data_IF_059218143165
#
_entry.id   IF_059218143165
#
_cell.length_a   1.000
_cell.length_b   1.000
_cell.length_c   1.000
_cell.angle_alpha   90.00
_cell.angle_beta   90.00
_cell.angle_gamma   90.00
#
_symmetry.space_group_name_H-M   'P 1'
#
loop_
_entity.id
_entity.type
_entity.pdbx_description
1 polymer ?
#
# COMPACT_ATOMS: atom_id res chain seq x y z
N UNK A 1 31.51 -20.58 -1.20
CA UNK A 1 32.90 -20.62 -1.48
C UNK A 1 33.35 -20.94 -2.82
N UNK A 2 34.79 -20.36 -3.24
CA UNK A 2 35.14 -20.80 -4.60
C UNK A 2 36.71 -21.92 -4.35
N UNK A 3 36.70 -22.42 -5.41
CA UNK A 3 38.26 -22.96 -5.37
C UNK A 3 38.27 -24.17 -6.47
N UNK A 4 39.18 -24.51 -6.75
CA UNK A 4 39.29 -25.60 -7.73
C UNK A 4 39.30 -27.09 -7.00
N UNK A 5 39.28 -28.04 -8.32
CA UNK A 5 39.00 -29.33 -7.90
C UNK A 5 39.97 -29.98 -6.26
N UNK A 6 41.11 -29.38 -6.49
CA UNK A 6 42.61 -29.72 -5.81
C UNK A 6 42.39 -29.30 -4.11
N UNK A 7 41.24 -28.38 -4.03
CA UNK A 7 41.56 -27.11 -2.57
C UNK A 7 39.90 -26.97 -2.24
N UNK A 8 38.88 -27.42 -3.02
CA UNK A 8 37.50 -27.12 -2.53
C UNK A 8 36.94 -27.99 -1.71
N UNK A 9 37.59 -28.88 -1.20
CA UNK A 9 37.12 -29.70 0.36
C UNK A 9 38.00 -29.62 1.69
N UNK A 10 38.92 -28.90 1.32
CA UNK A 10 40.00 -28.03 2.45
C UNK A 10 39.41 -26.84 2.45
N UNK A 11 38.97 -26.43 1.49
CA UNK A 11 37.98 -25.26 1.72
C UNK A 11 36.91 -25.17 2.37
N UNK A 12 35.69 -25.90 2.02
CA UNK A 12 34.70 -26.50 2.64
C UNK A 12 35.02 -26.77 4.43
N UNK A 13 36.04 -27.67 4.37
CA UNK A 13 35.96 -28.04 6.09
C UNK A 13 36.61 -26.97 6.73
N UNK A 14 37.22 -25.91 6.33
CA UNK A 14 37.57 -24.91 7.00
C UNK A 14 36.79 -23.82 7.60
N UNK A 15 35.60 -23.53 6.01
CA UNK A 15 34.62 -22.58 6.07
C UNK A 15 33.40 -23.57 7.14
N UNK A 16 33.56 -24.46 7.89
CA UNK A 16 32.78 -25.45 8.70
C UNK A 16 31.57 -25.44 7.74
N UNK A 17 31.44 -25.27 6.68
CA UNK A 17 29.96 -25.94 5.49
C UNK A 17 29.61 -27.19 5.66
N UNK A 18 28.19 -26.80 6.10
CA UNK A 18 27.53 -28.27 6.35
C UNK A 18 26.72 -28.51 5.73
N UNK A 19 25.99 -30.16 5.52
CA UNK A 19 24.85 -30.79 4.15
C UNK A 19 23.47 -30.03 5.22
N UNK A 20 22.54 -29.94 3.91
CA UNK A 20 22.76 -30.33 2.66
C UNK A 20 23.42 -28.98 1.63
N UNK A 21 24.48 -29.34 0.84
CA UNK A 21 25.72 -28.76 -0.06
C UNK A 21 24.97 -28.93 -1.57
N UNK A 22 25.31 -28.12 -2.11
CA UNK A 22 25.11 -28.37 -3.75
C UNK A 22 26.62 -27.66 -4.57
N UNK A 23 27.38 -28.74 -5.09
CA UNK A 23 28.20 -27.92 -5.80
C UNK A 23 28.24 -28.33 -7.06
N UNK A 24 28.76 -26.73 -8.02
CA UNK A 24 28.38 -26.33 -9.02
C UNK A 24 29.81 -26.43 -9.79
N UNK A 25 30.27 -27.05 -10.62
CA UNK A 25 31.82 -27.56 -11.46
C UNK A 25 31.65 -26.71 -12.06
N UNK A 26 32.50 -26.43 -13.35
CA UNK A 26 32.76 -25.48 -15.06
C UNK A 26 32.93 -23.93 -14.45
N UNK A 27 32.85 -23.06 -15.80
CA UNK A 27 33.18 -21.79 -16.37
C UNK A 27 32.19 -21.09 -15.62
N UNK A 28 30.73 -21.71 -15.15
CA UNK A 28 29.74 -21.00 -14.24
C UNK A 28 30.36 -20.29 -13.09
N UNK A 29 30.80 -21.02 -12.25
CA UNK A 29 31.82 -20.54 -11.20
C UNK A 29 32.50 -18.92 -11.02
N UNK A 30 32.71 -18.60 -12.17
CA UNK A 30 32.65 -17.29 -12.61
C UNK A 30 31.72 -16.02 -12.27
N UNK A 31 30.61 -16.68 -13.14
CA UNK A 31 29.46 -15.94 -12.85
C UNK A 31 29.17 -15.94 -11.23
N UNK A 32 29.75 -16.74 -10.05
CA UNK A 32 29.21 -16.30 -8.78
C UNK A 32 29.79 -15.05 -8.67
N UNK A 33 30.79 -14.46 -9.41
CA UNK A 33 31.15 -12.73 -8.79
C UNK A 33 30.36 -11.69 -9.87
N UNK A 34 29.63 -12.52 -10.35
CA UNK A 34 28.53 -11.42 -11.04
C UNK A 34 27.54 -11.89 -10.62
N UNK A 35 27.20 -12.89 -9.72
CA UNK A 35 25.62 -13.06 -9.13
C UNK A 35 25.53 -13.15 -7.71
N UNK A 36 26.52 -12.74 -6.94
CA UNK A 36 27.05 -11.89 -5.66
C UNK A 36 26.45 -10.59 -5.33
N UNK A 37 25.79 -9.81 -6.35
CA UNK A 37 25.11 -8.55 -6.00
C UNK A 37 23.68 -9.21 -5.46
N UNK A 38 23.37 -9.73 -5.43
CA UNK A 38 22.29 -10.32 -4.62
C UNK A 38 22.35 -11.21 -3.17
N UNK A 39 23.41 -11.68 -2.96
CA UNK A 39 23.91 -12.01 -1.27
C UNK A 39 24.76 -11.17 -0.78
N UNK A 40 25.11 -9.81 -1.50
CA UNK A 40 25.84 -8.60 -0.68
C UNK A 40 24.84 -7.63 -0.42
N UNK A 41 23.74 -8.06 -0.84
CA UNK A 41 22.63 -6.46 -0.77
C UNK A 41 22.72 -6.48 1.06
N UNK A 42 22.07 -5.46 1.36
CA UNK A 42 22.05 -5.11 2.81
C UNK A 42 21.07 -6.12 3.78
N UNK A 43 19.97 -6.26 3.24
CA UNK A 43 18.86 -6.85 3.54
C UNK A 43 19.36 -8.45 3.27
N UNK A 44 20.03 -8.93 2.63
CA UNK A 44 20.19 -10.32 2.07
C UNK A 44 19.79 -11.22 3.23
N UNK A 45 19.23 -12.11 2.70
CA UNK A 45 17.82 -12.92 3.51
C UNK A 45 17.55 -12.61 5.00
N UNK A 46 17.00 -11.81 4.50
CA UNK A 46 16.05 -11.12 5.87
C UNK A 46 14.39 -11.26 5.41
N UNK A 47 13.89 -11.46 6.30
CA UNK A 47 12.31 -11.49 5.83
C UNK A 47 12.01 -10.67 6.47
N UNK A 48 10.89 -9.85 6.18
CA UNK A 48 10.26 -8.17 6.20
C UNK A 48 9.02 -8.65 5.67
N UNK A 49 8.16 -8.89 6.87
CA UNK A 49 6.55 -8.61 7.01
C UNK A 49 6.07 -7.23 6.68
N UNK A 50 5.13 -6.89 5.65
CA UNK A 50 4.49 -5.66 5.11
C UNK A 50 2.87 -5.91 5.46
N UNK A 51 2.83 -4.66 6.17
CA UNK A 51 1.50 -4.56 6.66
C UNK A 51 0.35 -3.77 5.81
N UNK A 52 1.07 -3.47 4.98
CA UNK A 52 0.53 -2.01 3.78
C UNK A 52 -0.81 -2.99 3.40
N UNK A 53 -1.63 -2.00 2.89
CA UNK A 53 -3.04 -2.30 2.17
C UNK A 53 -2.33 -3.04 0.88
N UNK A 54 -3.06 -3.97 0.50
CA UNK A 54 -2.63 -5.61 -0.75
C UNK A 54 -2.55 -4.46 -1.95
N UNK A 55 -3.06 -3.40 -2.33
CA UNK A 55 -2.67 -2.43 -3.76
C UNK A 55 -1.90 -1.87 -3.94
N UNK A 56 -0.81 -1.54 -2.54
CA UNK A 56 0.14 -0.89 -2.62
C UNK A 56 0.89 -1.63 -1.85
N UNK A 57 1.05 -2.70 -1.40
CA UNK A 57 2.15 -3.69 -0.73
C UNK A 57 2.98 -4.31 -1.72
N UNK A 58 2.69 -4.42 -3.12
CA UNK A 58 4.05 -4.60 -4.12
C UNK A 58 4.41 -3.93 -4.12
N UNK A 59 4.33 -2.25 -4.57
CA UNK A 59 5.43 -1.07 -4.91
C UNK A 59 6.56 -1.25 -3.72
N UNK A 60 6.18 -1.44 -2.18
CA UNK A 60 7.19 -1.57 -1.31
C UNK A 60 7.94 -2.28 -1.39
N UNK A 61 7.41 -4.33 -1.15
CA UNK A 61 7.59 -5.16 -1.57
C UNK A 61 8.89 -5.42 -2.30
N UNK A 62 8.89 -4.76 -3.75
CA UNK A 62 9.61 -4.64 -4.52
C UNK A 62 10.80 -3.94 -4.20
N UNK A 63 10.36 -2.45 -3.48
CA UNK A 63 11.78 -1.89 -3.10
C UNK A 63 12.99 -2.45 -2.22
N UNK A 64 12.25 -3.27 -1.16
CA UNK A 64 12.19 -4.23 -0.28
C UNK A 64 13.70 -5.38 -0.82
N UNK A 65 12.89 -5.93 -1.80
CA UNK A 65 13.67 -7.25 -2.86
C UNK A 65 14.93 -6.13 -3.65
N UNK A 66 15.24 -5.39 -3.80
CA UNK A 66 16.01 -4.61 -4.45
C UNK A 66 16.95 -4.37 -3.11
N UNK A 67 16.59 -4.36 -1.85
CA UNK A 67 17.93 -4.72 -1.31
C UNK A 67 18.02 -5.63 -0.56
N UNK A 68 17.58 -7.01 -1.17
CA UNK A 68 17.73 -8.07 -0.68
C UNK A 68 16.95 -9.06 0.05
N UNK A 69 16.02 -7.98 0.58
CA UNK A 69 14.83 -8.79 1.43
C UNK A 69 14.08 -9.63 0.68
N UNK A 70 13.43 -11.10 1.45
CA UNK A 70 12.15 -11.14 1.39
C UNK A 70 10.64 -10.56 2.05
N UNK A 71 10.44 -10.44 1.22
CA UNK A 71 9.04 -9.51 1.62
C UNK A 71 7.76 -10.07 1.58
N UNK A 72 7.11 -10.51 2.77
CA UNK A 72 6.22 -10.95 3.66
C UNK A 72 5.00 -10.13 3.47
N UNK A 73 4.07 -10.38 2.77
CA UNK A 73 2.78 -9.71 2.11
C UNK A 73 1.72 -10.33 3.49
N UNK A 74 1.20 -9.15 4.37
CA UNK A 74 0.36 -9.45 5.60
C UNK A 74 -0.66 -8.02 5.71
N UNK A 75 -1.54 -7.88 4.17
CA UNK A 75 -2.31 -6.88 4.36
C UNK A 75 -3.29 -6.70 4.83
N UNK A 76 -3.83 -5.40 6.06
CA UNK A 76 -4.14 -5.36 6.99
C UNK A 76 -5.77 -4.44 6.35
N UNK A 77 -5.95 -4.53 5.56
CA UNK A 77 -7.44 -3.99 4.76
C UNK A 77 -6.86 -4.86 3.51
N UNK A 78 -8.65 -4.49 2.89
CA UNK A 78 -8.71 -5.45 1.37
C UNK A 78 -9.91 -4.14 1.19
N UNK A 79 -9.65 -3.97 0.06
CA UNK A 79 -10.79 -3.82 -0.68
C UNK A 79 -11.95 -4.83 -0.89
N UNK A 80 -12.95 -4.68 -0.83
CA UNK A 80 -14.27 -5.55 -1.41
C UNK A 80 -15.16 -4.44 -2.42
N UNK A 81 -16.28 -5.13 -3.04
CA UNK A 81 -17.36 -4.44 -4.07
C UNK A 81 -18.48 -3.82 -2.72
N UNK A 82 -18.84 -2.68 -3.03
CA UNK A 82 -20.19 -2.53 -2.19
C UNK A 82 -20.97 -3.62 -1.77
N UNK A 83 -22.00 -3.10 -1.21
CA UNK A 83 -22.85 -4.24 -0.96
C UNK A 83 -23.94 -4.23 -2.04
N UNK A 84 -24.39 -3.32 -2.55
CA UNK A 84 -25.03 -3.24 -3.65
C UNK A 84 -24.11 -2.11 -4.82
N UNK A 85 -24.01 -2.95 -6.27
CA UNK A 85 -23.83 -1.94 -7.18
C UNK A 85 -25.13 -0.82 -7.53
N UNK A 86 -25.98 -1.25 -7.21
CA UNK A 86 -27.36 -0.07 -8.30
C UNK A 86 -27.06 0.81 -7.86
N UNK A 87 -27.03 1.99 -6.99
CA UNK A 87 -26.44 3.74 -6.48
C UNK A 87 -25.46 4.12 -7.53
N UNK A 88 -24.48 2.81 -7.84
CA UNK A 88 -23.59 3.59 -8.50
C UNK A 88 -23.68 3.27 -10.19
N UNK A 89 -24.54 2.46 -10.15
CA UNK A 89 -25.15 2.16 -11.78
C UNK A 89 -25.99 3.10 -12.32
N UNK A 90 -27.09 3.31 -10.92
CA UNK A 90 -27.96 4.43 -11.80
C UNK A 90 -27.43 5.87 -11.59
N UNK A 91 -26.26 6.36 -11.32
CA UNK A 91 -25.56 7.53 -11.59
C UNK A 91 -24.82 7.20 -13.03
N UNK A 92 -24.13 6.22 -12.73
CA UNK A 92 -23.47 5.73 -14.15
C UNK A 92 -24.59 6.04 -15.64
N UNK A 93 -25.84 5.45 -15.50
CA UNK A 93 -26.32 5.67 -16.38
C UNK A 93 -26.98 6.86 -17.01
N UNK A 94 -26.52 7.95 -15.91
CA UNK A 94 -26.90 9.27 -16.21
C UNK A 94 -25.72 10.37 -15.75
N UNK A 95 -24.80 9.81 -16.25
CA UNK A 95 -23.20 10.01 -15.98
C UNK A 95 -22.92 11.36 -17.04
N UNK A 96 -23.60 11.52 -17.88
CA UNK A 96 -23.62 12.80 -19.35
C UNK A 96 -24.36 14.31 -18.18
N UNK A 97 -25.36 13.60 -17.36
CA UNK A 97 -25.68 15.34 -16.56
C UNK A 97 -25.11 15.81 -15.68
N UNK A 98 -23.86 15.22 -15.34
CA UNK A 98 -23.41 15.85 -14.06
C UNK A 98 -22.39 16.66 -14.30
N UNK A 99 -21.97 17.74 -13.76
CA UNK A 99 -20.92 19.03 -14.01
C UNK A 99 -19.73 18.73 -13.49
N UNK A 100 -19.42 17.44 -12.38
CA UNK A 100 -18.46 17.23 -12.15
C UNK A 100 -18.26 15.71 -11.72
N UNK A 101 -17.09 15.06 -11.88
CA UNK A 101 -17.05 14.19 -10.69
C UNK A 101 -15.45 14.01 -10.13
N UNK A 102 -15.70 13.91 -8.69
CA UNK A 102 -14.81 14.29 -7.41
C UNK A 102 -14.20 12.76 -7.02
N UNK A 103 -12.75 12.33 -6.96
CA UNK A 103 -12.40 11.42 -6.75
C UNK A 103 -10.91 11.68 -5.58
N UNK A 104 -11.17 11.16 -4.84
CA UNK A 104 -10.39 11.71 -3.72
C UNK A 104 -9.21 10.44 -3.79
N UNK A 105 -9.39 9.24 -4.38
CA UNK A 105 -7.79 8.33 -4.51
C UNK A 105 -8.11 7.64 -5.08
N UNK A 106 -6.80 7.26 -5.76
CA UNK A 106 -6.37 5.82 -6.57
C UNK A 106 -7.63 4.63 -6.64
N UNK A 107 -8.08 4.27 -5.74
CA UNK A 107 -8.88 3.62 -5.57
C UNK A 107 -10.22 3.79 -5.69
N UNK A 108 -10.81 4.92 -5.30
CA UNK A 108 -12.03 5.74 -6.43
C UNK A 108 -12.02 5.68 -7.72
N UNK A 109 -10.82 6.12 -8.08
CA UNK A 109 -10.09 6.18 -9.90
C UNK A 109 -10.69 4.56 -10.34
N UNK A 110 -9.90 3.83 -9.58
CA UNK A 110 -9.91 2.28 -10.15
C UNK A 110 -11.18 1.57 -10.13
N UNK A 111 -12.08 1.86 -9.12
CA UNK A 111 -13.47 1.01 -9.12
C UNK A 111 -14.61 1.85 -9.89
N UNK A 112 -14.35 3.20 -9.73
CA UNK A 112 -15.10 3.85 -10.60
C UNK A 112 -15.09 3.71 -12.05
N UNK A 113 -14.33 3.49 -12.81
CA UNK A 113 -13.87 3.05 -14.08
C UNK A 113 -14.02 1.43 -14.34
N UNK A 114 -13.55 0.41 -13.60
CA UNK A 114 -13.99 -0.83 -13.57
C UNK A 114 -15.55 -1.31 -13.75
N UNK A 115 -16.45 -0.53 -12.92
CA UNK A 115 -17.38 -0.20 -12.88
C UNK A 115 -18.28 0.38 -14.37
N UNK A 116 -17.46 1.25 -14.64
CA UNK A 116 -18.09 1.90 -16.07
C UNK A 116 -18.13 0.93 -16.97
N UNK A 117 -16.73 0.36 -16.81
CA UNK A 117 -16.49 -0.26 -18.24
C UNK A 117 -17.98 -1.76 -17.95
N UNK A 118 -18.03 -2.33 -16.75
CA UNK A 118 -18.84 -2.86 -16.89
C UNK A 118 -20.18 -3.17 -16.70
N UNK A 119 -20.30 -1.99 -17.08
CA UNK A 119 -21.84 -1.16 -17.62
C UNK A 119 -21.46 -0.94 -19.42
N UNK A 120 -21.11 -1.65 -19.82
CA UNK A 120 -20.89 -0.97 -21.19
C UNK A 120 -20.34 -0.10 -21.80
N UNK A 121 -19.88 1.16 -21.02
CA UNK A 121 -19.18 2.49 -21.42
C UNK A 121 -17.71 2.27 -20.87
N UNK A 122 -17.22 3.64 -21.45
CA UNK A 122 -15.55 4.05 -21.48
C UNK A 122 -15.95 5.67 -20.70
N UNK A 123 -14.36 5.83 -20.53
CA UNK A 123 -14.00 7.40 -20.66
C UNK A 123 -14.99 8.67 -21.78
N UNK A 124 -15.44 8.05 -22.50
CA UNK A 124 -16.19 9.04 -23.76
C UNK A 124 -17.54 9.63 -22.37
N UNK A 125 -18.11 8.81 -22.14
CA UNK A 125 -19.19 8.64 -20.75
C UNK A 125 -18.94 10.07 -20.06
N UNK A 126 -17.85 10.39 -19.79
CA UNK A 126 -17.62 11.32 -19.18
C UNK A 126 -17.48 13.04 -19.87
N UNK A 127 -17.47 12.63 -21.20
CA UNK A 127 -17.01 14.16 -22.39
C UNK A 127 -17.82 15.08 -21.57
N UNK A 128 -18.64 15.39 -21.20
CA UNK A 128 -19.08 17.02 -20.81
C UNK A 128 -19.05 17.16 -18.73
N UNK A 129 -18.22 16.22 -18.66
CA UNK A 129 -18.29 16.53 -16.86
C UNK A 129 -16.72 16.15 -16.77
N UNK A 130 -16.80 17.64 -15.58
CA UNK A 130 -15.33 18.20 -15.73
C UNK A 130 -14.65 17.20 -14.30
N UNK A 131 -13.46 16.91 -13.85
CA UNK A 131 -13.31 15.98 -12.75
C UNK A 131 -12.54 16.69 -11.89
N UNK A 132 -12.67 16.90 -11.16
CA UNK A 132 -11.38 16.90 -10.05
C UNK A 132 -10.66 15.77 -9.24
N UNK A 133 -9.89 15.75 -8.58
CA UNK A 133 -8.89 15.05 -7.88
C UNK A 133 -8.18 15.79 -6.83
N UNK A 134 -8.17 14.53 -5.73
CA UNK A 134 -7.76 15.62 -4.64
C UNK A 134 -6.14 15.74 -4.51
N UNK A 135 -5.48 15.11 -5.83
CA UNK A 135 -4.24 15.71 -5.50
C UNK A 135 -3.33 14.55 -6.12
N UNK A 136 -2.00 14.77 -6.55
CA UNK A 136 -0.96 14.15 -7.75
C UNK A 136 -1.58 12.50 -8.14
N UNK A 137 -0.89 12.27 -7.02
CA UNK A 137 -1.24 10.40 -7.47
C UNK A 137 -2.90 10.02 -8.12
N UNK A 138 -3.53 10.78 -7.36
CA UNK A 138 -5.23 10.63 -7.56
C UNK A 138 -4.91 10.84 -9.14
N UNK A 139 -4.64 11.75 -9.79
CA UNK A 139 -4.45 12.65 -10.90
C UNK A 139 -3.44 12.17 -12.33
N UNK A 140 -2.62 10.70 -11.43
CA UNK A 140 -1.38 9.83 -12.21
C UNK A 140 -2.41 8.78 -12.65
N UNK A 141 -3.20 8.79 -11.51
CA UNK A 141 -4.07 7.28 -11.73
C UNK A 141 -5.09 7.20 -12.65
N UNK A 142 -5.71 8.69 -12.53
CA UNK A 142 -6.95 8.73 -13.59
C UNK A 142 -6.64 9.16 -15.39
N UNK A 143 -5.37 9.49 -15.13
CA UNK A 143 -4.59 9.69 -16.66
C UNK A 143 -4.41 8.24 -17.48
N UNK A 144 -4.23 6.90 -16.79
CA UNK A 144 -4.05 5.78 -17.09
C UNK A 144 -5.33 5.58 -17.70
N UNK A 145 -6.49 6.11 -17.68
CA UNK A 145 -7.44 5.78 -18.09
C UNK A 145 -8.23 7.19 -19.44
N UNK A 146 -7.10 7.73 -19.57
CA UNK A 146 -7.06 8.79 -20.61
C UNK A 146 -7.74 10.20 -20.12
N UNK A 147 -8.05 10.27 -19.32
CA UNK A 147 -8.40 11.67 -18.14
C UNK A 147 -7.72 12.42 -17.91
N UNK A 148 -7.22 13.80 -18.05
CA UNK A 148 -6.67 14.42 -17.31
C UNK A 148 -7.32 15.63 -15.89
N UNK A 149 -7.51 15.86 -15.06
CA UNK A 149 -8.05 16.59 -14.12
C UNK A 149 -8.23 17.77 -14.50
N UNK A 150 -9.38 18.19 -14.24
CA UNK A 150 -9.38 19.84 -14.33
C UNK A 150 -9.28 20.51 -13.23
N UNK A 151 -9.10 20.03 -12.19
CA UNK A 151 -8.93 20.48 -10.67
C UNK A 151 -8.11 19.84 -9.80
N UNK A 152 -6.78 20.25 -9.25
CA UNK A 152 -6.20 19.61 -8.40
C UNK A 152 -6.26 21.01 -7.41
N UNK A 153 -6.32 20.37 -6.10
CA UNK A 153 -6.41 21.46 -4.67
C UNK A 153 -4.78 21.52 -4.03
N UNK A 154 -4.13 22.37 -3.92
CA UNK A 154 -2.68 22.29 -3.23
C UNK A 154 -2.40 21.82 -2.05
N UNK A 155 -3.31 21.85 -1.21
CA UNK A 155 -3.30 21.37 0.15
C UNK A 155 -3.30 19.38 0.12
N UNK A 156 -3.98 18.88 -0.82
CA UNK A 156 -4.22 17.22 -1.20
C UNK A 156 -5.35 17.29 -0.13
N UNK A 157 -6.05 17.92 0.54
CA UNK A 157 -7.32 17.59 1.50
C UNK A 157 -8.58 17.49 0.79
N UNK A 158 -9.11 17.01 1.69
CA UNK A 158 -11.20 16.73 1.25
C UNK A 158 -11.21 18.19 1.17
N UNK A 159 -10.92 19.00 2.07
CA UNK A 159 -11.37 20.60 2.82
C UNK A 159 -10.52 21.12 1.36
N UNK A 160 -9.51 21.56 0.80
CA UNK A 160 -9.01 22.14 -0.33
C UNK A 160 -9.96 21.90 -1.41
N UNK A 161 -10.22 20.73 -1.87
CA UNK A 161 -10.96 19.99 -2.89
C UNK A 161 -12.83 20.92 -2.81
N UNK A 162 -13.01 20.81 -1.46
CA UNK A 162 -14.43 21.84 -1.44
C UNK A 162 -14.02 23.17 -1.40
N UNK A 163 -13.01 23.90 -1.02
CA UNK A 163 -12.18 25.02 -1.12
C UNK A 163 -12.50 25.69 -2.78
N UNK A 164 -11.26 24.75 -3.73
CA UNK A 164 -11.45 24.92 -5.00
C UNK A 164 -12.79 24.83 -6.15
N UNK A 165 -13.62 23.70 -5.19
CA UNK A 165 -15.26 23.56 -5.99
C UNK A 165 -15.87 24.33 -5.57
N UNK A 166 -15.80 25.76 -4.82
CA UNK A 166 -16.86 27.08 -3.98
C UNK A 166 -16.40 28.25 -5.50
N UNK A 167 -14.94 28.38 -5.55
CA UNK A 167 -14.82 29.01 -6.38
C UNK A 167 -15.21 29.00 -8.35
N UNK A 168 -15.35 27.54 -8.13
CA UNK A 168 -16.11 27.22 -9.93
C UNK A 168 -18.10 27.28 -9.50
N UNK A 169 -18.54 27.78 -8.87
CA UNK A 169 -19.89 27.78 -8.62
C UNK A 169 -20.47 27.02 -8.40
N UNK A 170 -20.78 26.44 -7.03
CA UNK A 170 -21.53 25.56 -7.15
C UNK A 170 -23.21 25.06 -7.33
N UNK A 171 -23.60 26.20 -6.92
CA UNK A 171 -25.51 26.25 -7.02
C UNK A 171 -25.69 25.73 -8.29
N UNK A 172 -27.04 24.55 -8.11
CA UNK A 172 -27.55 24.05 -9.27
C UNK A 172 -26.58 22.75 -9.72
N UNK A 173 -25.40 22.90 -9.66
CA UNK A 173 -24.21 21.96 -10.30
C UNK A 173 -24.93 20.37 -9.63
N UNK A 174 -24.42 19.54 -10.23
CA UNK A 174 -24.72 18.06 -9.90
C UNK A 174 -23.10 17.66 -10.06
N UNK A 175 -22.72 17.09 -9.16
CA UNK A 175 -21.63 16.34 -8.50
C UNK A 175 -21.75 14.96 -8.22
N UNK A 176 -20.86 14.06 -8.69
CA UNK A 176 -21.22 12.45 -8.49
C UNK A 176 -19.34 12.59 -7.66
N UNK A 177 -19.69 11.38 -6.68
CA UNK A 177 -18.54 11.37 -5.89
C UNK A 177 -18.25 10.36 -5.19
N UNK A 178 -18.25 9.44 -6.25
CA UNK A 178 -17.51 7.79 -5.94
C UNK A 178 -16.55 7.52 -4.86
N UNK A 179 -17.20 6.67 -3.90
CA UNK A 179 -16.23 6.71 -2.54
C UNK A 179 -15.97 5.56 -1.70
N UNK A 180 -15.52 5.46 -0.63
CA UNK A 180 -15.23 4.74 -0.06
C UNK A 180 -16.45 4.41 1.31
N UNK A 181 -17.11 3.55 1.48
CA UNK A 181 -18.19 3.11 2.73
C UNK A 181 -18.09 3.90 3.73
N UNK A 182 -16.33 4.10 4.24
CA UNK A 182 -16.48 4.57 5.47
C UNK A 182 -15.68 6.14 5.39
N UNK A 183 -16.21 6.66 4.36
CA UNK A 183 -15.14 8.10 3.63
C UNK A 183 -16.04 9.21 4.29
N UNK A 184 -14.98 10.24 4.78
CA UNK A 184 -15.68 11.53 5.35
C UNK A 184 -16.63 11.75 4.57
N UNK A 185 -17.59 12.80 5.74
CA UNK A 185 -18.76 12.93 4.96
C UNK A 185 -18.44 14.69 4.69
N UNK A 186 -17.38 15.22 4.89
CA UNK A 186 -17.41 16.92 4.66
C UNK A 186 -17.37 17.42 2.98
N UNK A 187 -16.87 16.73 2.01
CA UNK A 187 -16.96 17.33 0.85
C UNK A 187 -18.88 16.70 0.33
N UNK A 188 -19.65 15.73 0.29
CA UNK A 188 -20.61 15.82 -0.08
C UNK A 188 -22.09 16.73 1.25
N UNK A 189 -21.30 16.99 2.30
CA UNK A 189 -21.87 17.88 3.30
C UNK A 189 -21.75 19.38 2.88
N UNK A 190 -20.40 19.73 2.36
CA UNK A 190 -20.28 21.22 2.09
C UNK A 190 -21.00 21.58 0.60
N UNK A 191 -20.57 20.68 -0.45
CA UNK A 191 -20.92 20.96 -1.42
C UNK A 191 -22.64 21.06 -1.45
N UNK A 192 -23.03 20.21 -1.05
CA UNK A 192 -24.83 20.65 -0.79
C UNK A 192 -25.01 22.01 0.01
N UNK A 193 -24.34 22.50 1.29
CA UNK A 193 -24.31 24.22 1.56
C UNK A 193 -23.96 25.01 0.54
N UNK A 194 -23.26 24.45 -0.52
CA UNK A 194 -23.08 25.53 -1.44
C UNK A 194 -23.95 25.44 -2.52
N UNK A 195 -25.28 24.84 -2.66
CA UNK A 195 -26.56 24.41 -3.21
C UNK A 195 -26.32 23.22 -4.06
N UNK A 196 -25.13 22.54 -4.49
CA UNK A 196 -24.85 21.48 -5.19
C UNK A 196 -25.98 20.21 -5.10
N UNK A 197 -26.21 19.43 -5.82
CA UNK A 197 -27.18 18.43 -6.11
C UNK A 197 -25.42 16.99 -5.51
N UNK A 198 -25.54 16.78 -5.03
CA UNK A 198 -24.22 15.89 -4.74
C UNK A 198 -24.88 14.33 -4.54
N UNK A 199 -24.43 13.31 -5.43
CA UNK A 199 -24.54 12.00 -5.14
C UNK A 199 -23.05 11.42 -5.19
N UNK A 200 -23.35 10.36 -3.67
CA UNK A 200 -22.15 9.91 -3.24
C UNK A 200 -22.34 8.53 -3.57
N UNK A 201 -22.32 7.66 -4.62
CA UNK A 201 -22.48 6.14 -4.00
C UNK A 201 -21.17 5.78 -2.94
N UNK A 202 -21.23 4.53 -2.67
CA UNK A 202 -19.58 3.63 -2.79
C UNK A 202 -19.44 2.81 -3.70
N UNK A 203 -18.04 3.13 -3.91
CA UNK A 203 -17.58 2.42 -5.29
C UNK A 203 -16.71 0.93 -4.55
N UNK A 204 -16.85 0.88 -3.39
CA UNK A 204 -15.99 -0.14 -3.05
C UNK A 204 -15.96 0.31 -1.35
N UNK A 205 -15.72 -1.24 -0.46
CA UNK A 205 -15.56 -0.90 1.12
C UNK A 205 -13.76 -1.68 1.42
N UNK A 206 -13.79 -0.99 2.60
CA UNK A 206 -12.25 -1.41 2.88
C UNK A 206 -12.97 -2.32 4.38
N UNK A 207 -12.21 -3.19 4.13
CA UNK A 207 -12.73 -4.60 5.24
C UNK A 207 -11.48 -4.71 5.89
N UNK A 208 -11.33 -5.36 7.23
CA UNK A 208 -10.18 -5.98 7.81
C UNK A 208 -10.41 -7.13 7.34
N UNK A 209 -9.55 -7.97 6.82
CA UNK A 209 -9.13 -9.38 6.40
C UNK A 209 -9.90 -9.95 7.66
N UNK A 210 -10.73 -11.46 7.68
CA UNK A 210 -10.97 -12.43 8.76
C UNK A 210 -9.55 -13.25 9.19
N UNK A 211 -8.27 -13.17 8.74
CA UNK A 211 -7.37 -13.62 9.28
C UNK A 211 -6.04 -13.30 8.50
N UNK A 212 -5.36 -13.11 8.64
CA UNK A 212 -3.93 -12.84 8.28
C UNK A 212 -3.54 -14.13 6.95
N UNK A 213 -2.95 -13.82 5.99
CA UNK A 213 -2.89 -15.03 5.05
C UNK A 213 -1.87 -15.92 5.63
N UNK A 214 -2.15 -17.02 5.02
CA UNK A 214 -1.57 -18.11 5.72
C UNK A 214 0.37 -17.89 6.14
N UNK A 215 0.83 -17.75 4.62
CA UNK A 215 2.62 -17.23 4.83
C UNK A 215 2.61 -16.33 5.76
N UNK A 216 2.22 -15.34 6.18
CA UNK A 216 2.52 -14.57 7.18
C UNK A 216 2.22 -14.92 8.83
N UNK A 217 1.02 -15.67 8.67
CA UNK A 217 0.82 -15.79 10.08
C UNK A 217 1.64 -17.35 10.38
N UNK A 218 2.19 -18.59 9.20
CA UNK A 218 2.93 -19.63 9.57
C UNK A 218 4.28 -18.80 9.51
N UNK A 219 4.94 -17.48 9.51
CA UNK A 219 6.30 -16.78 9.06
C UNK A 219 5.93 -16.46 11.04
N UNK A 220 5.41 -15.73 11.63
CA UNK A 220 5.03 -14.90 12.65
C UNK A 220 5.21 -16.53 13.63
N UNK A 221 4.43 -17.30 13.19
CA UNK A 221 4.34 -18.65 14.42
C UNK A 221 5.68 -18.96 14.12
N UNK A 222 6.44 -19.63 13.52
CA UNK A 222 7.58 -19.86 13.43
C UNK A 222 8.94 -19.03 13.82
N UNK A 223 8.77 -17.82 13.98
CA UNK A 223 9.49 -16.63 14.64
C UNK A 223 10.43 -15.98 13.59
N UNK A 224 10.28 -16.66 12.41
CA UNK A 224 11.33 -16.50 11.42
C UNK A 224 11.11 -15.28 10.25
N UNK A 225 10.19 -14.29 11.20
CA UNK A 225 10.20 -12.92 10.28
C UNK A 225 11.27 -11.74 11.16
N UNK A 226 11.87 -11.19 10.64
CA UNK A 226 12.84 -10.40 10.77
C UNK A 226 12.69 -9.21 11.34
N UNK A 227 11.70 -8.24 10.33
CA UNK A 227 11.42 -7.33 10.85
C UNK A 227 9.94 -7.06 10.47
N UNK A 228 8.94 -6.26 10.93
CA UNK A 228 7.86 -5.75 10.56
C UNK A 228 7.60 -4.94 10.50
N UNK A 229 6.99 -3.78 9.15
CA UNK A 229 6.57 -2.49 9.51
C UNK A 229 5.58 -2.15 9.18
N UNK A 230 5.24 -0.95 9.56
CA UNK A 230 4.17 -0.39 9.95
C UNK A 230 3.92 1.33 8.84
N UNK A 231 3.32 1.08 8.32
CA UNK A 231 3.20 2.47 7.30
C UNK A 231 2.13 3.24 7.95
N UNK A 232 1.03 3.31 8.44
CA UNK A 232 0.22 4.12 9.42
C UNK A 232 -0.43 2.97 10.54
N UNK A 233 -1.08 4.03 11.41
CA UNK A 233 -1.51 3.75 12.49
C UNK A 233 -2.83 2.75 12.56
N UNK A 234 -3.27 2.81 11.35
CA UNK A 234 -4.28 1.76 10.89
C UNK A 234 -3.81 0.65 11.23
N UNK A 235 -2.71 0.12 10.08
CA UNK A 235 -2.26 -1.27 9.85
C UNK A 235 -1.79 -1.37 11.60
N UNK A 236 -1.27 -0.67 12.34
CA UNK A 236 -1.03 -1.38 14.20
C UNK A 236 -2.10 -1.55 14.49
N UNK A 237 -3.52 -1.18 14.23
CA UNK A 237 -4.66 -1.25 15.16
C UNK A 237 -5.49 -2.52 13.95
N UNK A 238 -5.33 -2.67 13.07
CA UNK A 238 -6.03 -3.52 12.61
C UNK A 238 -5.16 -4.98 13.02
N UNK A 239 -3.84 -4.85 12.64
CA UNK A 239 -3.32 -6.24 13.00
C UNK A 239 -3.77 -6.37 14.54
N UNK A 240 -3.62 -5.75 15.23
CA UNK A 240 -3.92 -5.72 16.97
C UNK A 240 -5.49 -6.51 17.00
N UNK A 241 -5.95 -6.04 16.08
CA UNK A 241 -7.25 -6.17 16.21
C UNK A 241 -7.83 -7.79 15.25
N UNK A 242 -7.14 -8.29 14.06
CA UNK A 242 -6.91 -9.30 13.34
C UNK A 242 -6.76 -10.56 14.98
N UNK A 243 -5.24 -10.15 15.49
CA UNK A 243 -4.93 -11.19 16.30
C UNK A 243 -5.02 -10.99 17.81
N UNK A 244 -5.45 -9.85 18.22
CA UNK A 244 -5.86 -9.55 19.86
C UNK A 244 -4.28 -8.86 20.38
N UNK A 245 -4.39 -8.18 21.17
CA UNK A 245 -3.38 -7.38 21.60
C UNK A 245 -1.79 -7.80 21.97
N UNK A 246 -2.45 -9.33 23.11
CA UNK A 246 -1.48 -9.84 23.93
C UNK A 246 -0.95 -10.77 23.36
N UNK A 247 -1.36 -11.50 21.90
CA UNK A 247 -0.82 -12.08 20.87
C UNK A 247 0.04 -11.68 19.75
N UNK A 248 -0.09 -10.46 19.83
CA UNK A 248 0.57 -9.65 18.78
C UNK A 248 1.85 -9.50 19.54
N UNK A 249 2.25 -8.99 20.60
CA UNK A 249 3.61 -8.73 21.40
C UNK A 249 4.03 -9.74 21.89
N UNK A 250 3.19 -10.79 21.81
CA UNK A 250 3.91 -12.40 22.13
C UNK A 250 4.86 -12.49 20.35
N UNK A 251 3.93 -12.69 19.28
CA UNK A 251 4.62 -13.12 18.18
C UNK A 251 6.13 -12.37 17.69
N UNK A 252 5.45 -10.73 18.39
CA UNK A 252 6.54 -10.26 17.56
C UNK A 252 7.61 -9.84 18.87
N UNK A 253 8.16 -10.55 19.83
CA UNK A 253 9.60 -10.37 20.54
C UNK A 253 10.23 -11.48 20.24
N UNK A 254 11.31 -10.10 20.02
CA UNK A 254 12.52 -10.07 19.09
C UNK A 254 12.21 -10.20 17.63
N UNK A 255 11.10 -9.70 16.97
CA UNK A 255 11.16 -8.84 15.76
C UNK A 255 11.38 -7.08 15.74
N UNK A 256 12.58 -6.99 14.81
CA UNK A 256 12.22 -5.55 14.51
C UNK A 256 11.28 -4.66 14.48
N UNK A 257 10.77 -3.84 15.11
CA UNK A 257 9.46 -3.09 14.51
C UNK A 257 9.89 -1.83 14.28
N UNK A 258 9.81 -1.51 12.46
CA UNK A 258 9.61 -0.64 11.78
C UNK A 258 8.56 0.33 11.63
N UNK A 259 8.39 1.61 12.01
CA UNK A 259 7.39 2.64 11.89
C UNK A 259 7.91 3.67 10.55
N UNK A 260 6.91 3.98 9.81
CA UNK A 260 6.96 5.25 8.73
C UNK A 260 7.51 6.48 9.41
N UNK A 261 7.08 6.13 10.71
CA UNK A 261 6.85 7.98 11.41
C UNK A 261 5.86 8.08 12.79
N UNK A 262 5.97 9.60 13.33
CA UNK A 262 5.71 9.64 14.77
C UNK A 262 4.26 9.19 14.90
N UNK A 263 3.47 9.43 14.75
CA UNK A 263 2.32 9.10 14.69
C UNK A 263 1.77 7.55 14.33
N UNK A 264 2.07 6.56 13.69
CA UNK A 264 2.89 5.20 13.74
C UNK A 264 3.23 4.93 14.92
N UNK A 265 4.67 5.56 15.05
CA UNK A 265 4.95 4.65 16.40
C UNK A 265 4.53 5.04 17.24
N UNK A 266 3.58 6.10 17.96
CA UNK A 266 2.96 6.32 19.23
C UNK A 266 1.77 5.07 19.33
N UNK A 267 1.18 4.80 18.12
CA UNK A 267 0.61 3.86 17.63
C UNK A 267 0.50 2.44 18.11
N UNK A 268 1.75 1.80 17.61
CA UNK A 268 2.75 0.75 18.27
C UNK A 268 2.79 0.77 19.84
N UNK A 269 3.48 2.21 19.92
CA UNK A 269 3.81 2.21 22.02
C UNK A 269 2.66 1.80 22.47
N UNK A 270 1.58 2.71 22.33
CA UNK A 270 0.05 2.44 23.03
C UNK A 270 -0.45 0.79 22.28
N UNK A 271 -0.29 0.09 21.55
CA UNK A 271 -0.33 -0.98 21.68
C UNK A 271 0.29 -2.19 22.15
N UNK A 272 1.55 -1.49 22.98
CA UNK A 272 2.20 -2.43 23.68
C UNK A 272 3.63 -3.15 22.73
N UNK A 273 3.85 -2.50 22.05
CA UNK A 273 5.20 -2.51 20.77
C UNK A 273 6.21 -1.80 21.49
N UNK A 274 7.89 -2.19 20.89
CA UNK A 274 8.87 -1.38 21.16
C UNK A 274 9.12 -1.19 19.78
N UNK A 275 9.13 0.19 19.45
CA UNK A 275 9.68 0.54 18.01
C UNK A 275 10.79 0.79 18.15
N UNK A 276 11.91 -0.07 16.81
CA UNK A 276 13.35 0.17 16.91
C UNK A 276 13.44 1.33 16.34
N UNK A 277 12.89 1.32 14.86
CA UNK A 277 13.11 1.89 13.76
C UNK A 277 12.21 3.07 13.24
N UNK A 278 12.27 4.62 13.18
CA UNK A 278 11.37 5.62 13.00
C UNK A 278 12.31 6.52 11.78
N UNK A 279 12.08 6.26 10.78
CA UNK A 279 12.65 7.45 9.64
C UNK A 279 12.39 8.80 10.21
N UNK A 280 13.33 9.82 9.94
CA UNK A 280 12.94 11.10 10.34
C UNK A 280 11.85 11.83 9.34
N UNK A 281 11.96 11.60 7.85
CA UNK A 281 10.92 11.75 6.81
C UNK A 281 10.25 10.19 6.71
N UNK A 282 8.67 10.70 6.15
CA UNK A 282 7.76 9.75 6.55
C UNK A 282 7.31 9.10 5.23
N UNK A 283 8.62 8.34 4.48
CA UNK A 283 8.33 8.45 2.74
C UNK A 283 8.60 6.94 3.00
N UNK A 284 7.98 5.59 1.86
CA UNK A 284 8.88 4.51 1.86
C UNK A 284 10.40 4.57 1.77
N UNK A 285 11.01 5.72 1.13
CA UNK A 285 12.82 5.18 0.64
C UNK A 285 13.38 5.13 1.96
N UNK A 286 12.82 6.23 2.49
CA UNK A 286 13.60 6.51 4.28
C UNK A 286 13.44 5.54 5.23
N UNK A 287 12.11 5.07 5.08
CA UNK A 287 12.04 3.37 5.75
C UNK A 287 12.80 2.41 5.62
N UNK A 288 12.71 2.16 4.14
CA UNK A 288 13.50 1.26 3.43
C UNK A 288 15.28 1.32 4.14
N UNK A 289 15.95 2.48 3.97
CA UNK A 289 17.44 2.70 3.87
C UNK A 289 17.32 2.98 5.36
N UNK A 290 16.49 3.51 6.66
CA UNK A 290 17.22 2.82 7.53
C UNK A 290 16.64 1.53 8.41
N UNK A 291 15.52 1.00 7.49
CA UNK A 291 15.73 -0.86 7.65
C UNK A 291 16.87 -0.95 7.31
N UNK A 292 17.86 -0.80 6.00
CA UNK A 292 18.84 -1.23 5.52
C UNK A 292 20.11 -0.85 6.77
N UNK A 293 20.07 0.61 7.01
CA UNK A 293 20.99 0.96 8.01
C UNK A 293 21.35 0.02 9.76
N UNK A 294 20.04 -0.77 10.11
CA UNK A 294 19.74 -1.15 11.46
C UNK A 294 20.00 -2.82 10.58
N UNK A 295 20.10 -3.09 9.81
CA UNK A 295 20.27 -4.38 9.86
C UNK A 295 21.88 -4.60 9.54
N UNK A 296 22.56 -3.58 8.77
CA UNK A 296 24.15 -3.34 8.64
C UNK A 296 25.32 -3.34 10.04
N UNK A 297 24.34 -2.77 11.13
CA UNK A 297 25.30 -2.31 11.97
C UNK A 297 25.41 -2.89 13.46
#
# INVERSE_FOLDING_TARGET
>A
MTGCLANIADLAEQAGFKPPAVTIVGEVVDLRGKLRWFDSRPLFGRKILVTRAADQAGEFSLLLAEHGATAIECPTIRLVEPESWEPLDAVIKQLGSYDWLVLTSGNAVRNFFLRLESCGLDARALANCRVCVVGPKTAEAILAFGIRADLIPSDYKAEGVVAELKKQGMAGKKVLFPRADRAREIIPQELKRLGAQVDSPVAYRNILPERLPPEALFALEKRSVDCITFTSSSTVQNLAEMLGRDLLVNMLKGVTVASIGPVTSRTCREMGLKVDIEPQRSTLAELVAAITQHFTH
#
